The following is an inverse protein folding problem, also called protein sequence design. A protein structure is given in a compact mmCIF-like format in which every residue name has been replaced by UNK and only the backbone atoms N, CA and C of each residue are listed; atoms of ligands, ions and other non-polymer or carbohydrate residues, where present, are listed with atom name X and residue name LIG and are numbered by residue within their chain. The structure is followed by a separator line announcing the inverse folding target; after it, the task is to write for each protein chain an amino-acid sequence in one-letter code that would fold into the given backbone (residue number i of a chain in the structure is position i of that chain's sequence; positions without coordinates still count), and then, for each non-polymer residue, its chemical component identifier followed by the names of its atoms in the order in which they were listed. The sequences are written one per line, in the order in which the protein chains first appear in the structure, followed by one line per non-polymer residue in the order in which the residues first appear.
data_IF_175318194596
#
_entry.id   IF_175318194596
#
_cell.length_a   1.000
_cell.length_b   1.000
_cell.length_c   1.000
_cell.angle_alpha   90.00
_cell.angle_beta   90.00
_cell.angle_gamma   90.00
#
_symmetry.space_group_name_H-M   'P 1'
#
loop_
_entity.id
_entity.type
_entity.pdbx_description
1 polymer ?
#
# COMPACT_ATOMS: atom_id res chain seq x y z
N UNK A 1 9.40 22.96 5.56
CA UNK A 1 7.67 23.48 6.35
C UNK A 1 7.14 23.44 4.83
N UNK A 2 6.97 23.82 3.65
CA UNK A 2 6.54 23.80 2.48
C UNK A 2 6.31 22.27 2.34
N UNK A 3 7.39 21.17 1.96
CA UNK A 3 7.14 20.01 2.01
C UNK A 3 6.87 19.18 2.84
N UNK A 4 6.28 19.57 4.34
CA UNK A 4 5.64 18.99 5.02
C UNK A 4 4.05 18.93 4.61
N UNK A 5 3.57 20.27 4.34
CA UNK A 5 2.16 20.55 3.91
C UNK A 5 2.09 20.02 2.57
N UNK A 6 2.82 20.03 1.44
CA UNK A 6 2.16 19.25 0.05
C UNK A 6 1.52 17.90 0.58
N UNK A 7 3.32 17.55 1.06
CA UNK A 7 2.86 15.92 1.72
C UNK A 7 1.17 15.92 2.68
N UNK A 8 1.14 16.43 3.43
CA UNK A 8 -0.38 15.98 3.44
C UNK A 8 -1.43 16.43 2.75
N UNK A 9 -1.39 17.40 2.02
CA UNK A 9 -2.25 17.52 1.08
C UNK A 9 -2.20 16.14 0.60
N UNK A 10 -1.51 15.83 0.10
CA UNK A 10 -1.37 14.41 -0.93
C UNK A 10 -2.08 13.19 -0.17
N UNK A 11 -1.79 13.38 0.83
CA UNK A 11 -2.01 12.49 1.73
C UNK A 11 -4.42 12.52 2.12
N UNK A 12 -4.03 13.54 1.78
CA UNK A 12 -5.68 14.20 2.44
C UNK A 12 -5.83 14.58 3.69
N UNK A 13 -4.39 14.95 4.90
CA UNK A 13 -4.63 15.42 6.05
C UNK A 13 -4.14 16.94 6.70
N UNK A 14 -4.45 17.63 5.44
CA UNK A 14 -4.27 19.01 5.60
C UNK A 14 -4.63 19.66 7.12
N UNK A 15 -6.08 19.50 7.44
CA UNK A 15 -7.08 19.68 8.35
C UNK A 15 -6.45 19.07 9.66
N UNK A 16 -5.16 17.92 9.65
CA UNK A 16 -4.80 17.44 10.76
C UNK A 16 -3.40 17.74 11.26
N UNK A 17 -2.70 18.67 10.32
CA UNK A 17 -1.44 19.26 10.56
C UNK A 17 -0.89 19.73 11.74
N UNK A 18 -1.99 20.25 12.41
CA UNK A 18 -1.29 20.93 13.86
C UNK A 18 -1.79 19.28 14.60
N UNK A 19 -2.29 18.62 14.30
CA UNK A 19 -2.54 17.08 15.76
C UNK A 19 -1.36 16.38 16.09
N UNK A 20 -1.54 15.79 17.15
CA UNK A 20 -0.49 14.94 17.65
C UNK A 20 -1.03 13.73 17.29
N UNK A 21 -0.19 12.48 17.21
CA UNK A 21 -0.39 11.15 16.66
C UNK A 21 -1.31 10.41 17.75
N UNK A 22 -1.24 10.84 18.87
CA UNK A 22 -2.60 10.11 19.65
C UNK A 22 -4.10 10.84 19.19
N UNK A 23 -4.28 11.75 18.44
CA UNK A 23 -5.85 12.07 18.07
C UNK A 23 -5.62 11.77 16.68
N UNK A 24 -5.24 10.70 15.88
CA UNK A 24 -5.30 10.47 15.12
C UNK A 24 -6.05 9.16 14.88
N UNK A 25 -6.91 8.98 13.73
CA UNK A 25 -7.63 7.45 13.34
C UNK A 25 -6.90 6.46 12.99
N UNK A 26 -6.83 5.16 13.15
CA UNK A 26 -5.72 3.99 12.47
C UNK A 26 -5.20 4.72 11.06
N UNK A 27 -5.74 4.61 10.30
CA UNK A 27 -5.97 5.22 9.05
C UNK A 27 -5.27 6.26 8.76
N UNK A 28 -5.37 7.59 9.20
CA UNK A 28 -5.10 8.71 9.37
C UNK A 28 -3.43 8.87 9.91
N UNK A 29 -3.30 7.84 10.80
CA UNK A 29 -1.69 7.62 11.11
C UNK A 29 -1.11 6.91 9.89
N UNK A 30 -2.03 5.85 9.23
CA UNK A 30 -1.01 5.22 8.39
C UNK A 30 -0.67 6.29 7.01
N UNK A 31 -1.82 7.48 6.84
CA UNK A 31 -1.33 8.48 5.91
C UNK A 31 -0.39 9.16 6.32
N UNK A 32 -0.18 9.60 7.55
CA UNK A 32 0.97 10.11 7.77
C UNK A 32 2.62 9.80 7.82
N UNK A 33 2.25 8.15 7.94
CA UNK A 33 3.67 7.03 7.61
C UNK A 33 3.84 7.56 6.21
N UNK A 34 2.62 7.01 5.46
CA UNK A 34 3.14 7.10 3.77
C UNK A 34 3.40 8.91 3.78
N UNK A 35 2.99 9.39 4.18
CA UNK A 35 3.77 11.30 4.08
C UNK A 35 5.25 11.22 4.50
N UNK A 36 5.10 10.82 5.61
CA UNK A 36 7.09 10.57 5.74
C UNK A 36 8.04 9.97 4.95
N UNK A 37 7.81 8.79 4.25
CA UNK A 37 7.84 8.12 3.54
C UNK A 37 8.32 8.87 1.83
N UNK A 38 7.06 9.61 1.52
CA UNK A 38 7.33 10.58 0.68
C UNK A 38 7.85 11.90 0.67
N UNK A 39 7.82 12.04 1.64
CA UNK A 39 8.41 13.85 1.94
C UNK A 39 10.34 13.66 1.46
N UNK A 40 11.21 13.00 1.07
CA UNK A 40 12.25 12.90 0.93
C UNK A 40 12.48 13.03 -1.08
N UNK A 41 11.30 12.46 -1.21
CA UNK A 41 10.73 12.39 -2.61
C UNK A 41 11.95 11.42 -3.40
N UNK A 42 11.40 9.97 -2.53
CA UNK A 42 12.18 8.51 -2.91
C UNK A 42 11.30 8.61 -4.44
N UNK A 43 12.41 7.46 -5.19
CA UNK A 43 12.21 6.40 -6.54
C UNK A 43 11.06 5.34 -5.96
N UNK A 44 10.88 4.87 -4.77
CA UNK A 44 10.66 3.78 -4.33
C UNK A 44 9.94 3.73 -2.63
N UNK A 45 8.73 3.07 -2.34
CA UNK A 45 8.20 3.34 -1.14
C UNK A 45 8.07 1.81 -0.77
N UNK A 46 8.45 1.24 0.78
CA UNK A 46 7.85 0.08 1.24
C UNK A 46 7.15 0.24 1.59
N UNK A 47 6.10 -0.49 1.79
CA UNK A 47 5.01 -0.58 2.35
C UNK A 47 4.54 -2.32 3.24
N UNK A 48 4.89 -1.90 4.18
CA UNK A 48 4.76 -3.61 5.17
C UNK A 48 3.47 -3.68 5.66
N UNK A 49 2.49 -4.32 5.44
CA UNK A 49 1.35 -4.93 5.75
C UNK A 49 0.13 -3.34 6.13
N UNK A 50 0.00 -2.17 4.88
CA UNK A 50 -0.35 -1.05 5.23
C UNK A 50 -1.63 -1.19 5.43
N UNK A 51 -2.19 -1.70 5.57
CA UNK A 51 -4.14 -1.99 5.32
C UNK A 51 -4.34 -2.89 6.72
N UNK A 52 -3.73 -3.59 7.37
CA UNK A 52 -3.38 -4.52 8.66
C UNK A 52 -4.12 -3.92 9.89
N UNK A 53 -4.91 -4.70 10.34
CA UNK A 53 -6.07 -3.91 11.27
C UNK A 53 -7.12 -3.11 10.87
N UNK A 54 -7.20 -1.98 9.57
CA UNK A 54 -7.78 -1.56 9.47
C UNK A 54 -9.63 -1.71 8.87
N UNK A 55 -10.63 -1.16 9.34
CA UNK A 55 -11.94 -1.54 8.37
C UNK A 55 -11.97 -1.37 7.15
N UNK A 56 -13.02 -1.84 6.21
CA UNK A 56 -12.91 -1.91 4.93
C UNK A 56 -12.96 -0.85 4.13
N UNK A 57 -13.26 0.72 4.79
CA UNK A 57 -13.25 2.16 4.49
C UNK A 57 -12.04 2.55 4.69
N UNK A 58 -11.80 2.63 5.45
CA UNK A 58 -10.35 2.83 6.25
C UNK A 58 -9.25 2.56 4.99
N UNK A 59 -9.14 0.82 4.67
CA UNK A 59 -8.76 0.35 3.97
C UNK A 59 -9.10 0.62 2.48
N UNK A 60 -9.84 1.38 1.82
CA UNK A 60 -9.72 1.95 0.63
C UNK A 60 -9.54 2.86 0.24
N UNK A 61 -9.52 3.40 1.60
CA UNK A 61 -8.74 5.29 1.59
C UNK A 61 -7.35 5.36 1.19
N UNK A 62 -6.47 4.45 2.44
CA UNK A 62 -5.14 3.95 2.23
C UNK A 62 -4.37 3.45 1.00
N UNK A 63 -5.65 2.51 0.76
CA UNK A 63 -5.07 1.98 -0.91
C UNK A 63 -5.21 2.77 -1.86
N UNK A 64 -6.49 3.86 -2.35
CA UNK A 64 -6.68 5.35 -2.98
C UNK A 64 -5.09 5.92 -2.98
N UNK A 65 -4.94 6.70 -1.85
CA UNK A 65 -3.95 7.39 -1.28
C UNK A 65 -2.41 6.40 -2.18
N UNK A 66 -2.10 5.42 -2.30
CA UNK A 66 -1.05 5.09 -2.27
C UNK A 66 -1.11 4.71 -3.64
N UNK A 67 -2.22 4.53 -4.78
CA UNK A 67 -2.23 4.48 -5.96
C UNK A 67 -2.28 5.49 -6.47
N UNK A 68 -3.00 6.90 -6.01
CA UNK A 68 -2.61 8.36 -6.38
C UNK A 68 -1.17 8.93 -6.54
N UNK A 69 0.08 7.93 -5.36
CA UNK A 69 1.22 8.53 -5.24
C UNK A 69 1.95 7.95 -6.64
N UNK A 70 1.88 6.43 -6.99
CA UNK A 70 2.56 5.44 -7.98
C UNK A 70 1.95 6.58 -9.42
N UNK A 71 0.90 7.11 -9.43
CA UNK A 71 0.15 7.52 -10.42
C UNK A 71 0.98 8.94 -10.69
N UNK A 72 0.76 9.97 -9.84
CA UNK A 72 0.90 11.25 -9.94
C UNK A 72 2.52 11.64 -9.81
N UNK A 73 3.47 10.59 -9.05
CA UNK A 73 4.77 10.59 -8.82
C UNK A 73 5.47 9.90 -9.25
N UNK A 74 4.89 9.00 -10.28
CA UNK A 74 5.77 8.18 -10.52
C UNK A 74 6.45 6.75 -9.44
N UNK A 75 6.48 7.29 -8.21
CA UNK A 75 7.31 6.48 -7.12
C UNK A 75 6.64 5.18 -7.64
N UNK A 76 7.55 3.83 -7.72
CA UNK A 76 7.46 2.60 -7.10
C UNK A 76 6.59 2.41 -5.53
N UNK A 77 5.94 1.68 -6.33
CA UNK A 77 5.67 0.57 -4.97
C UNK A 77 5.57 -0.39 -4.59
N UNK A 78 6.19 -0.62 -3.13
CA UNK A 78 6.68 -2.02 -2.98
C UNK A 78 5.94 -2.48 -1.74
N UNK A 79 4.58 -3.85 -1.85
CA UNK A 79 3.67 -3.56 -0.66
C UNK A 79 3.76 -5.18 -0.48
N UNK A 80 4.36 -5.21 1.17
CA UNK A 80 4.08 -6.54 1.29
C UNK A 80 2.95 -6.87 2.19
N UNK A 81 2.34 -7.45 1.94
CA UNK A 81 0.91 -8.27 2.49
C UNK A 81 0.41 -9.83 2.00
N UNK A 82 -0.50 -10.11 2.94
CA UNK A 82 -0.98 -11.48 2.65
C UNK A 82 -2.37 -11.26 2.09
N UNK A 83 -2.77 -10.65 1.86
CA UNK A 83 -4.31 -9.88 1.11
C UNK A 83 -4.57 -10.29 -0.05
N UNK A 84 -4.60 -10.95 -0.60
CA UNK A 84 -5.28 -11.32 -1.95
C UNK A 84 -5.96 -9.85 -2.96
N UNK A 85 -6.45 -9.56 -2.26
CA UNK A 85 -7.66 -8.35 -2.62
C UNK A 85 -6.62 -6.80 -3.09
N UNK A 86 -6.03 -6.69 -2.08
CA UNK A 86 -4.65 -5.69 -2.26
C UNK A 86 -4.08 -6.05 -3.32
N UNK A 87 -3.03 -7.12 -3.72
CA UNK A 87 -2.70 -7.28 -4.79
C UNK A 87 -3.47 -7.01 -5.97
N UNK A 88 -5.03 -7.59 -6.31
CA UNK A 88 -5.72 -7.72 -7.32
C UNK A 88 -5.87 -6.30 -7.79
N UNK A 89 -6.28 -5.33 -6.96
CA UNK A 89 -6.95 -3.76 -6.72
C UNK A 89 -5.50 -2.88 -7.05
N UNK A 90 -3.79 -3.41 -6.85
CA UNK A 90 -3.04 -2.07 -6.77
C UNK A 90 -2.28 -2.80 -7.49
N UNK A 91 -1.61 -4.01 -7.40
CA UNK A 91 -0.29 -4.48 -8.00
C UNK A 91 -0.34 -4.74 -9.92
N UNK A 92 0.56 -4.57 -10.04
CA UNK A 92 1.07 -4.74 -11.61
C UNK A 92 1.39 -6.50 -11.95
N UNK A 93 2.41 -6.69 -10.40
CA UNK A 93 2.77 -8.39 -10.74
C UNK A 93 2.86 -8.31 -8.78
N UNK A 94 3.40 -9.47 -8.32
CA UNK A 94 3.46 -10.11 -7.20
C UNK A 94 3.91 -11.25 -6.57
N UNK A 95 5.40 -10.88 -6.15
CA UNK A 95 6.43 -11.76 -5.93
C UNK A 95 6.04 -12.63 -4.53
N UNK A 96 5.50 -14.19 -5.12
CA UNK A 96 5.40 -15.08 -3.86
C UNK A 96 6.44 -15.48 -2.95
N UNK A 97 6.61 -15.40 -2.02
CA UNK A 97 7.66 -15.68 -0.90
C UNK A 97 7.21 -16.70 0.05
N UNK A 98 8.15 -18.24 -0.09
CA UNK A 98 8.21 -18.93 1.20
C UNK A 98 9.73 -18.97 1.42
N UNK A 99 9.72 -19.39 2.62
CA UNK A 99 10.89 -20.11 3.23
C UNK A 99 12.14 -19.05 2.78
N UNK A 100 11.90 -17.69 2.89
CA UNK A 100 12.97 -16.75 2.40
C UNK A 100 13.39 -16.84 1.36
N UNK A 101 12.66 -18.06 0.16
CA UNK A 101 12.72 -17.48 -1.53
C UNK A 101 11.84 -17.53 -2.26
N UNK A 102 11.65 -16.85 -3.37
CA UNK A 102 10.74 -16.07 -4.17
C UNK A 102 10.59 -17.58 -5.13
N UNK A 103 9.22 -17.94 -4.33
CA UNK A 103 8.54 -19.15 -5.22
C UNK A 103 8.25 -18.73 -6.44
N UNK A 104 7.69 -18.00 -6.85
CA UNK A 104 6.82 -17.21 -8.35
C UNK A 104 6.62 -16.09 -8.48
N UNK A 105 6.62 -15.34 -9.55
CA UNK A 105 6.24 -14.14 -9.55
C UNK A 105 5.34 -14.31 -11.13
N UNK A 106 4.04 -13.52 -10.46
CA UNK A 106 2.63 -13.64 -10.62
C UNK A 106 2.43 -12.03 -11.43
N UNK A 107 2.14 -12.23 -12.50
CA UNK A 107 1.33 -10.86 -13.22
C UNK A 107 -0.04 -10.81 -12.81
N UNK A 108 -0.35 -9.51 -12.83
CA UNK A 108 -1.88 -9.15 -12.63
C UNK A 108 -2.23 -8.68 -13.58
N UNK A 109 -3.86 -9.26 -13.89
CA UNK A 109 -3.81 -8.81 -15.50
C UNK A 109 -5.65 -8.60 -15.42
N UNK A 110 -6.27 -7.20 -15.27
CA UNK A 110 -7.82 -7.22 -15.41
C UNK A 110 -8.54 -7.44 -13.88
N UNK A 111 -7.45 -7.34 -12.52
CA UNK A 111 -8.01 -7.36 -10.97
C UNK A 111 -7.32 -9.43 -11.16
N UNK A 112 -7.08 -10.21 -12.12
CA UNK A 112 -7.18 -11.14 -11.74
C UNK A 112 -6.04 -11.94 -11.75
N UNK A 113 -5.27 -13.34 -11.27
CA UNK A 113 -4.51 -13.65 -10.40
C UNK A 113 -4.42 -15.15 -11.07
N UNK A 114 -3.23 -15.42 -11.72
CA UNK A 114 -3.14 -16.68 -12.20
C UNK A 114 -1.77 -17.37 -11.79
N UNK A 115 -2.08 -18.25 -10.55
CA UNK A 115 -0.90 -19.09 -10.17
C UNK A 115 -0.79 -20.45 -10.57
N UNK A 116 0.71 -20.85 -10.62
CA UNK A 116 0.74 -21.65 -11.32
C UNK A 116 1.41 -22.89 -10.13
N UNK A 117 2.50 -22.33 -9.31
CA UNK A 117 2.62 -23.15 -8.01
C UNK A 117 1.66 -23.53 -7.45
N UNK A 118 1.94 -24.88 -6.65
CA UNK A 118 0.95 -25.20 -5.43
C UNK A 118 0.05 -24.02 -4.37
N UNK A 119 1.74 -23.37 -3.70
CA UNK A 119 1.62 -22.26 -2.31
C UNK A 119 0.31 -20.82 -3.21
N UNK A 120 0.67 -20.74 -4.47
CA UNK A 120 0.08 -19.75 -5.00
C UNK A 120 -1.58 -20.17 -5.58
N UNK A 121 -1.64 -21.17 -5.70
CA UNK A 121 -2.89 -21.87 -6.07
C UNK A 121 -3.86 -21.57 -4.43
N UNK A 122 -3.40 -21.80 -3.56
CA UNK A 122 -3.62 -22.19 -1.97
C UNK A 122 -4.02 -20.85 -1.35
N UNK A 123 -3.28 -19.98 -1.96
CA UNK A 123 -3.28 -18.37 -1.52
C UNK A 123 -4.42 -17.90 -2.25
N UNK A 124 -4.69 -17.89 -3.48
CA UNK A 124 -5.73 -17.35 -4.09
C UNK A 124 -6.84 -17.98 -3.65
N UNK A 125 -7.43 -19.01 -3.50
CA UNK A 125 -8.56 -19.95 -3.05
C UNK A 125 -8.57 -19.57 -1.80
N UNK A 126 -8.32 -19.13 -0.82
CA UNK A 126 -8.66 -18.64 0.60
C UNK A 126 -8.93 -17.54 0.44
N UNK A 127 -9.51 -17.02 -0.12
CA UNK A 127 -9.76 -15.40 -0.17
C UNK A 127 -11.19 -15.17 -1.03
#
# INVERSE_FOLDING_TARGET
KARVKECLEIVGLTERADHYPAQLSGGQKQRVGIARALAPKPQVILADEPTSALDPATTRSVLECLEDINKRFNVTIVIVTHEMSVIRRLCDRAALLDKGKVVEIIEVRGNQIHAQSEIGRELIRED
#
